data_IF_201462719926
#
_entry.id   IF_201462719926
#
_cell.length_a   1.000
_cell.length_b   1.000
_cell.length_c   1.000
_cell.angle_alpha   90.00
_cell.angle_beta   90.00
_cell.angle_gamma   90.00
#
_symmetry.space_group_name_H-M   'P 1'
#
loop_
_entity.id
_entity.type
_entity.pdbx_description
1 polymer ?
#
# COMPACT_ATOMS: atom_id res chain seq x y z
N UNK A 1 2.54 -13.25 -23.29
CA UNK A 1 1.55 -13.61 -23.68
C UNK A 1 0.43 -14.46 -22.59
N UNK A 2 -0.88 -14.85 -23.08
CA UNK A 2 -1.78 -14.24 -22.21
C UNK A 2 -1.43 -15.99 -21.34
N UNK A 3 -1.32 -16.78 -22.46
CA UNK A 3 -1.33 -18.12 -21.39
C UNK A 3 -0.25 -18.21 -21.15
N UNK A 4 1.08 -17.98 -20.97
CA UNK A 4 2.28 -18.21 -19.91
C UNK A 4 1.93 -17.05 -18.78
N UNK A 5 1.22 -16.34 -18.87
CA UNK A 5 0.45 -15.48 -17.78
C UNK A 5 -0.26 -16.48 -17.05
N UNK A 6 -1.56 -17.19 -17.41
CA UNK A 6 -1.73 -17.77 -16.78
C UNK A 6 -2.01 -19.05 -16.21
N UNK A 7 -0.52 -19.44 -16.88
CA UNK A 7 0.33 -20.55 -16.01
C UNK A 7 1.27 -20.25 -15.40
N UNK A 8 1.24 -19.38 -14.95
CA UNK A 8 2.35 -18.51 -13.53
C UNK A 8 1.56 -19.34 -12.56
N UNK A 9 2.48 -19.47 -11.51
CA UNK A 9 1.83 -20.12 -10.52
C UNK A 9 2.08 -18.72 -9.44
N UNK A 10 1.22 -19.09 -8.53
CA UNK A 10 1.51 -17.84 -7.14
C UNK A 10 0.99 -18.16 -6.21
N UNK A 11 1.40 -17.58 -5.04
CA UNK A 11 0.99 -18.19 -3.39
C UNK A 11 -0.07 -16.72 -3.07
N UNK A 12 -1.28 -16.60 -2.23
CA UNK A 12 -1.75 -15.73 -2.23
C UNK A 12 -1.81 -14.92 -0.67
N UNK A 13 -1.10 -13.82 -0.31
CA UNK A 13 -1.47 -13.38 0.74
C UNK A 13 -2.41 -12.14 0.83
N UNK A 14 -2.77 -11.69 2.26
CA UNK A 14 -4.00 -11.39 2.18
C UNK A 14 -3.36 -9.81 3.12
N UNK A 15 -3.80 -8.52 3.18
CA UNK A 15 -3.64 -7.41 3.90
C UNK A 15 -4.52 -6.25 3.61
N UNK A 16 -4.82 -5.84 5.01
CA UNK A 16 -6.06 -5.13 5.63
C UNK A 16 -5.26 -3.79 5.52
N UNK A 17 -5.90 -2.62 4.92
CA UNK A 17 -5.73 -1.40 4.60
C UNK A 17 -6.68 -0.48 5.34
N UNK A 18 -6.70 0.78 6.05
CA UNK A 18 -7.60 1.86 6.33
C UNK A 18 -8.31 2.51 5.15
N UNK A 19 -7.17 2.26 3.95
CA UNK A 19 -8.40 3.00 2.76
C UNK A 19 -7.58 2.86 1.57
N UNK A 20 -8.25 2.24 0.51
CA UNK A 20 -7.51 1.52 -0.56
C UNK A 20 -7.19 2.35 -2.01
N UNK A 21 -8.57 4.04 -1.47
CA UNK A 21 -8.70 4.44 -2.86
C UNK A 21 -9.28 4.19 -4.14
N UNK A 22 -8.64 4.31 -4.93
CA UNK A 22 -8.63 3.81 -5.62
C UNK A 22 -8.08 2.74 -6.98
N UNK A 23 -7.49 1.80 -5.64
CA UNK A 23 -6.62 0.59 -5.89
C UNK A 23 -8.21 -0.85 -6.67
N UNK A 24 -7.50 -1.06 -7.28
CA UNK A 24 -8.60 -2.08 -8.23
C UNK A 24 -7.88 -3.40 -8.30
N UNK A 25 -8.73 -4.53 -8.43
CA UNK A 25 -8.28 -5.93 -8.91
C UNK A 25 -7.48 -5.70 -10.26
N UNK A 26 -6.39 -6.85 -10.11
CA UNK A 26 -5.60 -6.43 -11.58
C UNK A 26 -4.27 -5.71 -10.79
N UNK A 27 -4.98 -4.91 -10.14
CA UNK A 27 -3.59 -3.51 -10.23
C UNK A 27 -2.13 -3.91 -9.59
N UNK A 28 -0.66 -3.83 -10.18
CA UNK A 28 0.37 -5.01 -9.81
C UNK A 28 0.63 -4.65 -8.59
N UNK A 29 1.30 -5.33 -8.20
CA UNK A 29 1.99 -5.67 -6.63
C UNK A 29 3.86 -5.17 -7.35
N UNK A 30 4.48 -4.47 -7.18
CA UNK A 30 5.81 -4.62 -7.13
C UNK A 30 6.96 -4.06 -6.13
N UNK A 31 8.40 -4.55 -6.45
CA UNK A 31 9.39 -4.12 -5.84
C UNK A 31 10.29 -3.68 -6.54
N UNK A 32 10.16 -2.75 -6.11
CA UNK A 32 11.95 -1.44 -6.84
C UNK A 32 11.03 -1.10 -8.17
N UNK A 33 9.62 -0.94 -8.59
CA UNK A 33 9.20 -0.80 -10.02
C UNK A 33 8.95 -2.13 -10.86
N UNK A 34 9.49 -3.47 -10.37
CA UNK A 34 9.38 -4.66 -10.98
C UNK A 34 7.98 -5.57 -10.23
N UNK A 35 7.07 -5.58 -11.28
CA UNK A 35 6.01 -6.39 -11.14
C UNK A 35 6.45 -7.70 -10.74
N UNK A 36 5.77 -7.91 -9.41
CA UNK A 36 6.21 -9.43 -8.46
C UNK A 36 4.40 -9.83 -8.50
N UNK A 37 3.88 -9.44 -8.69
CA UNK A 37 2.22 -10.13 -8.76
C UNK A 37 1.16 -9.38 -8.58
N UNK A 38 -0.09 -9.53 -8.62
CA UNK A 38 -0.80 -8.43 -8.53
C UNK A 38 -2.19 -9.07 -7.78
N UNK A 39 -3.00 -7.50 -7.62
CA UNK A 39 -3.90 -7.87 -6.82
C UNK A 39 -5.63 -8.44 -7.18
N UNK A 40 -5.72 -10.17 -6.60
CA UNK A 40 -6.14 -10.74 -7.42
C UNK A 40 -8.12 -10.76 -6.57
N UNK A 41 -8.29 -9.63 -5.20
CA UNK A 41 -9.43 -9.65 -4.64
C UNK A 41 -9.20 -8.82 -3.93
N UNK A 42 -10.35 -7.34 -3.89
CA UNK A 42 -10.75 -6.99 -2.81
C UNK A 42 -12.06 -6.79 -2.09
N UNK A 43 -12.33 -7.11 -0.74
CA UNK A 43 -13.93 -7.09 -0.21
C UNK A 43 -13.54 -6.28 1.29
N UNK A 44 -14.75 -6.00 1.67
CA UNK A 44 -14.92 -5.34 2.67
C UNK A 44 -14.95 -6.28 3.99
N UNK A 45 -14.54 -5.85 4.69
CA UNK A 45 -14.55 -7.21 5.93
C UNK A 45 -15.95 -6.75 6.83
N UNK A 46 -16.88 -7.78 6.78
CA UNK A 46 -18.33 -7.39 7.37
C UNK A 46 -18.06 -7.19 8.61
N UNK A 47 -16.98 -7.50 9.75
CA UNK A 47 -16.52 -6.96 10.89
C UNK A 47 -16.13 -6.26 11.21
N UNK A 48 -14.74 -5.34 10.74
CA UNK A 48 -14.02 -4.23 11.13
C UNK A 48 -14.85 -3.37 9.62
N UNK A 49 -15.40 -3.31 9.03
CA UNK A 49 -15.65 -2.59 7.71
C UNK A 49 -14.76 -1.86 7.30
N UNK A 50 -13.10 -2.67 6.95
CA UNK A 50 -11.78 -2.10 5.93
C UNK A 50 -11.61 -3.31 5.23
N UNK A 51 -10.98 -2.39 4.33
CA UNK A 51 -10.65 -3.27 3.31
C UNK A 51 -9.55 -4.34 3.14
N UNK A 52 -9.75 -5.82 2.34
CA UNK A 52 -9.40 -6.75 2.92
C UNK A 52 -8.63 -6.83 1.55
N UNK A 53 -7.62 -6.43 1.17
CA UNK A 53 -6.96 -7.17 -0.27
C UNK A 53 -5.69 -8.51 -0.32
N UNK A 54 -6.91 -8.98 -1.34
CA UNK A 54 -5.68 -10.21 -1.24
C UNK A 54 -4.80 -9.81 -2.70
N UNK A 55 -3.91 -11.21 -2.35
CA UNK A 55 -2.54 -10.44 -3.22
C UNK A 55 -2.14 -11.70 -3.77
N UNK A 56 -1.97 -11.78 -4.81
CA UNK A 56 -1.35 -13.22 -5.46
C UNK A 56 0.37 -12.85 -6.29
N UNK A 57 0.99 -13.25 -5.61
CA UNK A 57 2.36 -13.16 -6.01
C UNK A 57 3.12 -14.58 -6.52
N UNK A 58 3.79 -14.01 -7.42
CA UNK A 58 4.28 -15.09 -8.28
C UNK A 58 5.16 -16.00 -7.76
N UNK A 59 4.66 -17.14 -7.97
CA UNK A 59 5.74 -18.30 -7.29
C UNK A 59 7.27 -18.05 -6.97
N UNK A 60 7.92 -17.42 -8.16
CA UNK A 60 9.40 -17.35 -8.45
C UNK A 60 9.78 -16.18 -7.03
N UNK A 61 9.15 -15.73 -6.43
CA UNK A 61 9.13 -14.58 -5.48
C UNK A 61 9.04 -14.96 -4.14
N UNK A 62 9.39 -16.48 -3.97
CA UNK A 62 8.85 -16.60 -2.82
C UNK A 62 9.71 -16.71 -1.27
N UNK A 63 10.82 -16.07 -1.48
CA UNK A 63 11.44 -15.50 -0.50
C UNK A 63 11.27 -14.33 0.22
N UNK A 64 10.17 -13.37 0.62
CA UNK A 64 10.31 -12.20 0.88
C UNK A 64 9.48 -12.92 2.16
N UNK A 65 10.65 -11.83 3.10
CA UNK A 65 10.01 -11.80 4.82
C UNK A 65 8.62 -11.27 5.24
N UNK A 66 8.16 -12.20 6.26
CA UNK A 66 7.09 -11.46 6.93
C UNK A 66 7.05 -10.12 7.88
N UNK A 67 8.90 -9.38 7.39
CA UNK A 67 8.59 -8.63 8.11
C UNK A 67 8.42 -7.40 6.92
N UNK A 68 8.14 -7.55 5.67
CA UNK A 68 7.74 -6.82 4.65
C UNK A 68 6.39 -5.47 4.75
N UNK A 69 6.57 -4.51 4.06
CA UNK A 69 5.22 -3.83 4.13
C UNK A 69 4.77 -3.02 3.18
N UNK A 70 3.43 -3.62 2.53
CA UNK A 70 2.92 -2.44 1.58
C UNK A 70 2.43 -0.94 1.52
N UNK A 71 2.96 -0.51 0.54
CA UNK A 71 1.62 0.82 0.86
C UNK A 71 1.25 1.10 -0.89
N UNK A 72 -0.13 1.46 -0.54
CA UNK A 72 -0.38 1.80 -2.03
C UNK A 72 0.00 3.12 -2.68
N UNK A 73 0.48 3.21 -3.79
CA UNK A 73 0.56 4.45 -4.34
C UNK A 73 0.31 5.04 -5.78
N UNK A 74 0.11 5.99 -6.17
CA UNK A 74 0.05 6.18 -7.42
C UNK A 74 0.85 6.46 -8.83
N UNK A 75 0.74 5.89 -9.46
CA UNK A 75 1.94 5.80 -10.89
C UNK A 75 1.30 7.32 -11.45
N UNK A 76 2.69 8.24 -11.23
CA UNK A 76 2.68 9.51 -11.49
C UNK A 76 1.70 10.33 -10.56
N UNK A 77 1.72 11.24 -11.08
CA UNK A 77 0.20 12.61 -10.55
C UNK A 77 -1.14 11.88 -10.29
N UNK A 78 -1.95 11.87 -11.02
CA UNK A 78 -3.01 11.17 -12.12
C UNK A 78 -3.02 9.53 -12.14
N UNK A 79 -1.93 9.13 -11.94
CA UNK A 79 -1.82 7.82 -12.83
C UNK A 79 -3.13 6.17 -11.88
N UNK A 80 -2.76 5.31 -12.37
CA UNK A 80 -3.07 4.75 -11.27
C UNK A 80 -2.73 4.04 -10.27
N UNK A 81 -3.58 3.64 -9.47
CA UNK A 81 -3.05 3.21 -7.86
C UNK A 81 -1.95 1.33 -8.24
N UNK A 82 -1.25 1.26 -7.58
CA UNK A 82 -0.63 0.19 -7.30
C UNK A 82 0.06 0.04 -5.88
N UNK A 83 0.54 -1.36 -5.57
CA UNK A 83 0.95 -1.16 -4.02
C UNK A 83 2.57 -1.57 -4.41
N UNK A 84 3.01 -0.95 -3.47
CA UNK A 84 4.73 -1.07 -3.59
C UNK A 84 4.53 -1.92 -2.47
N UNK A 85 5.50 -3.23 -1.96
CA UNK A 85 5.88 -4.08 -1.69
C UNK A 85 7.48 -3.35 -1.17
N UNK A 86 8.03 -3.22 0.26
CA UNK A 86 9.36 -3.20 0.98
C UNK A 86 9.73 -4.14 1.51
N UNK A 87 10.54 -4.59 0.65
CA UNK A 87 11.30 -6.03 1.53
C UNK A 87 11.44 -5.83 3.12
N UNK A 88 11.43 -6.74 3.58
CA UNK A 88 12.03 -6.36 5.01
C UNK A 88 13.05 -6.80 5.55
N UNK A 89 13.58 -6.61 6.90
CA UNK A 89 14.62 -6.94 7.20
C UNK A 89 14.40 -9.00 7.26
N UNK A 90 15.74 -9.38 7.25
CA UNK A 90 15.43 -10.91 7.49
C UNK A 90 17.30 -10.57 7.70
N UNK A 91 17.15 -11.80 9.30
CA UNK A 91 18.26 -11.60 9.77
C UNK A 91 18.49 -13.20 9.87
N UNK A 92 18.12 -14.63 8.97
CA UNK A 92 18.04 -15.54 9.03
C UNK A 92 17.06 -16.21 10.01
N UNK A 93 16.42 -15.33 10.79
CA UNK A 93 15.26 -16.19 11.65
C UNK A 93 13.83 -15.93 11.53
N UNK A 94 13.82 -14.96 10.23
CA UNK A 94 12.48 -14.41 9.80
C UNK A 94 11.88 -15.10 8.88
N UNK A 95 10.59 -15.74 9.34
CA UNK A 95 9.18 -16.41 8.24
C UNK A 95 9.48 -15.98 7.10
N UNK A 96 9.36 -16.61 6.01
CA UNK A 96 9.28 -15.94 4.70
C UNK A 96 7.27 -16.37 4.38
N UNK A 97 6.88 -15.27 3.68
CA UNK A 97 5.65 -15.52 3.35
C UNK A 97 5.08 -16.70 2.76
N UNK A 98 4.11 -17.19 2.93
CA UNK A 98 3.35 -18.25 2.40
C UNK A 98 1.97 -18.18 2.49
N UNK A 99 1.94 -18.91 1.08
CA UNK A 99 0.32 -19.04 0.98
C UNK A 99 -0.91 -19.10 2.26
N UNK A 100 -1.39 -18.30 1.85
CA UNK A 100 -2.66 -17.70 3.06
C UNK A 100 -1.69 -16.97 4.31
N UNK A 101 -0.64 -16.28 3.89
CA UNK A 101 -0.09 -15.27 5.06
C UNK A 101 -0.73 -13.99 5.50
N UNK A 102 -0.66 -13.65 6.44
CA UNK A 102 -0.95 -11.61 6.03
C UNK A 102 -0.23 -11.08 6.21
N UNK A 103 0.11 -9.70 5.58
CA UNK A 103 0.99 -8.72 5.93
C UNK A 103 0.43 -7.96 6.56
N UNK A 104 0.87 -7.44 7.77
CA UNK A 104 0.40 -6.68 8.80
C UNK A 104 0.73 -5.57 8.51
N UNK A 105 1.74 -5.15 8.08
CA UNK A 105 2.31 -3.71 8.44
C UNK A 105 1.99 -2.70 6.69
N UNK A 106 1.08 -2.01 6.83
CA UNK A 106 0.04 -1.30 5.87
C UNK A 106 -0.10 -0.11 5.77
N UNK A 107 0.37 0.33 4.81
CA UNK A 107 0.32 1.77 4.45
C UNK A 107 -0.83 2.20 3.48
N UNK A 108 -1.86 3.09 4.35
CA UNK A 108 -3.01 3.29 3.10
C UNK A 108 -2.96 4.35 1.91
N UNK A 109 -3.87 4.53 0.93
CA UNK A 109 -3.23 5.28 -0.27
C UNK A 109 -3.48 6.51 -0.29
N UNK A 110 -2.85 7.78 -0.80
CA UNK A 110 -3.35 8.98 -0.54
C UNK A 110 -3.97 9.26 -1.44
N UNK A 111 -5.49 9.67 -0.96
CA UNK A 111 -6.61 10.17 -1.84
C UNK A 111 -5.98 11.88 -2.40
N UNK A 112 -5.64 11.85 -3.68
CA UNK A 112 -5.94 13.14 -4.51
C UNK A 112 -6.22 14.50 -3.37
N UNK A 113 -7.48 14.04 -2.96
CA UNK A 113 -8.55 15.39 -2.40
C UNK A 113 -7.95 15.96 -1.03
N UNK A 114 -7.06 14.78 -0.54
CA UNK A 114 -6.57 14.82 0.93
C UNK A 114 -5.51 15.82 0.87
N UNK A 115 -4.60 15.45 0.05
CA UNK A 115 -2.96 16.23 -0.57
C UNK A 115 -3.24 17.55 -0.68
N UNK A 116 -4.25 17.68 -1.55
CA UNK A 116 -4.73 19.06 -1.94
C UNK A 116 -5.35 19.82 -0.42
N UNK A 117 -5.75 19.00 0.38
CA UNK A 117 -6.50 19.57 1.58
C UNK A 117 -5.15 19.90 2.55
N UNK A 118 -4.23 19.19 2.85
CA UNK A 118 -3.13 19.02 3.58
C UNK A 118 -2.23 20.17 3.17
N UNK A 119 -1.80 20.68 1.45
CA UNK A 119 -1.15 21.59 1.18
C UNK A 119 -2.28 22.96 1.34
N UNK A 120 -3.52 22.90 1.26
CA UNK A 120 -4.07 24.24 1.52
C UNK A 120 -4.90 24.82 2.95
N UNK A 121 -4.53 23.48 3.84
CA UNK A 121 -5.52 24.04 4.86
C UNK A 121 -4.37 23.22 6.04
N UNK A 122 -3.52 22.26 5.34
CA UNK A 122 -2.63 21.73 6.54
C UNK A 122 -1.45 22.72 7.06
N UNK A 123 -1.25 23.46 5.67
CA UNK A 123 -0.38 24.51 5.94
C UNK A 123 -0.32 25.27 7.15
N UNK A 124 -1.83 25.93 6.92
CA UNK A 124 -2.58 26.33 8.06
C UNK A 124 -2.74 26.46 9.02
N UNK A 125 -2.64 24.98 9.32
CA UNK A 125 -2.88 24.37 11.02
C UNK A 125 -1.64 24.50 11.40
N UNK A 126 -0.59 23.83 10.98
CA UNK A 126 0.70 23.95 11.07
C UNK A 126 1.29 25.42 11.35
N UNK A 127 0.89 26.19 10.69
CA UNK A 127 1.14 27.97 11.33
C UNK A 127 0.75 28.09 11.91
N UNK A 128 -0.41 27.42 12.98
CA UNK A 128 -1.17 27.69 13.88
C UNK A 128 -0.47 26.90 14.85
N UNK A 129 0.24 26.00 14.85
CA UNK A 129 0.38 25.70 15.52
C UNK A 129 1.91 25.99 16.14
N UNK A 130 2.35 26.35 15.29
CA UNK A 130 3.87 27.08 15.18
C UNK A 130 3.58 28.45 15.98
N UNK A 131 2.60 28.98 15.17
CA UNK A 131 2.40 30.86 15.40
C UNK A 131 1.73 30.98 16.30
N UNK A 132 1.13 29.61 17.21
CA UNK A 132 1.18 30.14 18.70
C UNK A 132 2.23 30.71 18.71
N UNK A 133 3.18 30.25 18.58
CA UNK A 133 4.17 31.04 18.65
C UNK A 133 4.78 31.74 18.32
N UNK A 134 4.18 32.40 16.99
CA UNK A 134 4.50 33.67 16.59
C UNK A 134 3.47 33.95 15.85
N UNK A 135 3.07 34.33 15.40
CA UNK A 135 2.30 34.70 15.22
C UNK A 135 1.23 35.31 15.36
N UNK A 136 1.55 35.14 15.84
CA UNK A 136 0.71 35.58 16.34
C UNK A 136 1.36 36.36 15.75
N UNK A 137 1.82 36.68 15.49
CA UNK A 137 2.17 36.99 15.11
C UNK A 137 1.38 37.08 14.07
N UNK A 138 1.73 36.58 13.72
CA UNK A 138 1.19 37.27 12.45
C UNK A 138 0.74 36.92 12.41
N UNK A 139 0.24 37.03 13.00
CA UNK A 139 0.12 36.69 12.64
C UNK A 139 -0.54 36.59 12.16
N UNK A 140 -1.32 36.16 12.11
CA UNK A 140 -0.55 35.82 12.33
C UNK A 140 -1.35 35.83 12.29
#
# INVERSE_FOLDING_TARGET
NVQGFSETKSYQVYATFDNIGGLKVRAPLKVGGVVVGRVSNIELDPKTYLPKVTIAINQEYNKIPETSSLSIKTSGLLGEQYIALNVGFDDGEIAMLKDGDKIVDTKSAMVLEDLIGQFLYGNKEDKKTEGETNDAAESH
#
